data_IF_001694646652
#
_entry.id   IF_001694646652
#
_cell.length_a   1.000
_cell.length_b   1.000
_cell.length_c   1.000
_cell.angle_alpha   90.00
_cell.angle_beta   90.00
_cell.angle_gamma   90.00
#
_symmetry.space_group_name_H-M   'P 1'
#
loop_
_entity.id
_entity.type
_entity.pdbx_description
1 polymer ?
#
# COMPACT_ATOMS: atom_id res chain seq x y z
N UNK A 1 16.73 -33.71 -19.57
CA UNK A 1 17.22 -32.99 -18.52
C UNK A 1 17.10 -31.81 -18.02
N UNK A 2 17.30 -30.64 -18.93
CA UNK A 2 17.16 -28.73 -18.86
C UNK A 2 15.96 -28.65 -18.10
N UNK A 3 14.52 -29.45 -19.17
CA UNK A 3 13.16 -28.97 -18.75
C UNK A 3 13.05 -29.31 -16.80
N UNK A 4 13.40 -31.15 -16.62
CA UNK A 4 13.20 -30.99 -15.12
C UNK A 4 13.64 -30.33 -14.67
N UNK A 5 15.34 -29.62 -14.73
CA UNK A 5 15.88 -28.50 -13.95
C UNK A 5 14.99 -27.21 -13.72
N UNK A 6 14.32 -27.01 -14.93
CA UNK A 6 13.72 -25.43 -15.09
C UNK A 6 12.63 -25.58 -13.93
N UNK A 7 12.06 -26.89 -14.21
CA UNK A 7 10.85 -26.78 -13.43
C UNK A 7 10.77 -27.17 -11.69
N UNK A 8 11.86 -27.51 -11.62
CA UNK A 8 12.78 -27.96 -10.19
C UNK A 8 12.80 -26.49 -9.38
N UNK A 9 13.63 -25.66 -10.44
CA UNK A 9 13.69 -24.22 -10.37
C UNK A 9 12.37 -23.47 -9.93
N UNK A 10 11.48 -23.45 -10.75
CA UNK A 10 10.38 -23.09 -10.90
C UNK A 10 9.91 -23.39 -9.79
N UNK A 11 9.49 -24.21 -8.96
CA UNK A 11 9.08 -24.87 -7.80
C UNK A 11 9.39 -23.90 -6.36
N UNK A 12 10.42 -24.18 -6.52
CA UNK A 12 11.59 -23.26 -5.65
C UNK A 12 11.46 -21.86 -5.33
N UNK A 13 11.48 -21.16 -6.69
CA UNK A 13 10.91 -19.73 -6.62
C UNK A 13 9.81 -19.17 -6.33
N UNK A 14 8.65 -20.55 -6.13
CA UNK A 14 7.44 -20.09 -5.88
C UNK A 14 7.39 -20.71 -4.14
N UNK A 15 8.15 -21.29 -3.76
CA UNK A 15 8.46 -21.28 -2.50
C UNK A 15 9.08 -20.46 -1.39
N UNK A 16 9.39 -19.69 -2.43
CA UNK A 16 10.24 -18.20 -1.94
C UNK A 16 9.45 -17.16 -2.20
N UNK A 17 8.54 -17.14 -2.95
CA UNK A 17 7.70 -15.59 -3.05
C UNK A 17 6.64 -15.55 -2.02
N UNK A 18 6.85 -15.98 -0.65
CA UNK A 18 5.95 -15.54 0.18
C UNK A 18 6.23 -14.13 0.47
N UNK A 19 5.26 -13.21 0.84
CA UNK A 19 5.27 -12.02 0.93
C UNK A 19 6.27 -11.70 2.56
N UNK A 20 7.24 -11.28 2.38
CA UNK A 20 7.95 -11.19 3.04
C UNK A 20 7.66 -10.36 4.67
N UNK A 21 6.90 -11.38 5.45
CA UNK A 21 6.32 -10.42 6.78
C UNK A 21 7.70 -9.75 7.88
N UNK A 22 8.57 -9.14 7.02
CA UNK A 22 9.69 -9.24 8.06
C UNK A 22 9.77 -7.43 8.96
N UNK A 23 8.01 -7.14 8.69
CA UNK A 23 8.04 -5.97 9.76
C UNK A 23 7.45 -5.74 10.84
N UNK A 24 6.92 -7.34 11.48
CA UNK A 24 6.71 -7.57 12.57
C UNK A 24 7.84 -7.95 13.33
N UNK A 25 9.04 -8.24 12.61
CA UNK A 25 10.29 -8.41 13.02
C UNK A 25 10.89 -7.22 13.71
N UNK A 26 10.83 -6.04 12.82
CA UNK A 26 11.75 -5.02 13.36
C UNK A 26 11.27 -4.12 14.14
N UNK A 27 9.44 -4.44 14.50
CA UNK A 27 8.66 -4.09 15.14
C UNK A 27 9.43 -4.08 16.94
N UNK A 28 10.17 -5.42 17.40
CA UNK A 28 10.25 -5.65 18.55
C UNK A 28 11.79 -5.10 18.83
N UNK A 29 12.43 -4.90 17.83
CA UNK A 29 13.67 -4.51 18.10
C UNK A 29 13.24 -3.13 18.08
N UNK A 30 12.34 -2.14 17.32
CA UNK A 30 12.59 -1.01 17.50
C UNK A 30 11.68 -0.22 18.58
N UNK A 31 10.95 -1.18 19.30
CA UNK A 31 11.11 -1.21 20.68
C UNK A 31 11.62 -0.89 21.88
N UNK A 32 12.50 -2.32 21.68
CA UNK A 32 13.83 -2.22 22.57
C UNK A 32 15.06 -1.04 22.77
N UNK A 33 14.49 -0.32 20.89
CA UNK A 33 14.93 0.81 21.34
C UNK A 33 14.71 1.64 21.65
N UNK A 34 13.51 2.33 21.21
CA UNK A 34 12.83 3.58 21.93
C UNK A 34 12.79 3.01 23.32
N UNK A 35 12.63 1.99 24.14
CA UNK A 35 12.59 1.75 25.76
C UNK A 35 14.03 2.41 26.13
N UNK A 36 15.44 1.63 25.58
CA UNK A 36 16.74 2.01 26.13
C UNK A 36 16.78 3.75 26.10
N UNK A 37 16.28 4.09 25.14
CA UNK A 37 16.15 5.75 24.91
C UNK A 37 15.03 6.39 25.48
N UNK A 38 14.45 5.59 26.63
CA UNK A 38 13.73 6.49 27.28
C UNK A 38 12.38 6.68 26.83
N UNK A 39 12.27 6.69 25.26
CA UNK A 39 10.96 7.33 24.45
C UNK A 39 10.24 6.69 25.48
N UNK A 40 9.90 5.26 25.43
CA UNK A 40 8.63 4.47 26.19
C UNK A 40 8.77 4.36 27.10
N UNK A 41 7.84 4.38 28.67
CA UNK A 41 8.14 3.70 29.81
C UNK A 41 8.54 2.18 30.14
N UNK A 42 9.67 1.56 30.50
CA UNK A 42 9.67 -0.40 30.28
C UNK A 42 8.55 -0.69 31.37
N UNK A 43 7.46 -0.11 31.34
CA UNK A 43 6.50 -0.92 32.04
C UNK A 43 4.60 -0.66 31.07
N UNK A 44 5.35 0.16 30.18
CA UNK A 44 4.28 0.14 28.82
C UNK A 44 3.44 -0.97 28.42
N UNK A 45 2.51 -1.48 28.60
CA UNK A 45 1.69 -2.45 27.90
C UNK A 45 1.34 -1.76 26.50
N UNK A 46 2.00 -2.45 25.47
CA UNK A 46 1.83 -2.24 24.04
C UNK A 46 0.75 -3.10 23.21
N UNK A 47 -0.70 -2.49 23.78
CA UNK A 47 -1.96 -3.03 23.40
C UNK A 47 -2.18 -3.96 21.87
N UNK A 48 -1.55 -3.12 20.94
CA UNK A 48 -1.87 -3.33 19.31
C UNK A 48 -1.01 -2.58 18.48
N UNK A 49 0.86 -3.11 18.08
CA UNK A 49 1.76 -2.37 16.98
C UNK A 49 0.45 -3.77 16.08
N UNK A 50 -0.13 -2.62 15.30
CA UNK A 50 -0.55 -3.18 14.00
C UNK A 50 0.64 -2.99 13.33
N UNK A 51 1.24 -4.04 12.49
CA UNK A 51 2.04 -3.90 11.37
C UNK A 51 1.39 -2.81 10.44
N UNK A 52 1.95 -1.40 10.29
CA UNK A 52 1.30 -0.77 9.34
C UNK A 52 1.03 -1.54 8.04
N UNK A 53 -0.25 -1.10 7.46
CA UNK A 53 -0.63 -1.38 6.32
C UNK A 53 0.45 -1.21 5.32
N UNK A 54 1.26 -2.09 4.50
CA UNK A 54 2.61 -2.24 3.57
C UNK A 54 2.14 -0.40 2.92
N UNK A 55 2.70 0.63 2.74
CA UNK A 55 2.49 1.90 2.09
C UNK A 55 2.38 1.44 0.42
N UNK A 56 2.74 0.08 0.05
CA UNK A 56 2.40 -0.09 -1.34
C UNK A 56 1.16 -0.47 -1.30
N UNK A 57 0.82 -0.97 -0.49
CA UNK A 57 -1.35 -0.89 -1.07
C UNK A 57 -1.65 0.49 -0.97
N UNK A 58 -1.29 1.23 -0.65
CA UNK A 58 -2.34 2.62 -1.22
C UNK A 58 -1.21 3.39 -2.26
N UNK A 59 -0.03 3.00 -2.78
CA UNK A 59 0.78 3.66 -3.59
C UNK A 59 -0.24 3.11 -5.03
N UNK A 60 -0.24 1.85 -4.81
CA UNK A 60 -1.47 1.47 -5.90
C UNK A 60 -2.45 1.78 -6.26
N UNK A 61 -3.08 3.23 -5.85
CA UNK A 61 -4.11 4.06 -6.32
C UNK A 61 -3.76 4.02 -7.93
N UNK A 62 -4.41 3.51 -9.15
CA UNK A 62 -3.81 3.15 -10.42
C UNK A 62 -3.96 4.85 -11.01
N UNK A 63 -2.34 5.81 -11.16
CA UNK A 63 -3.07 6.91 -11.20
C UNK A 63 -3.23 7.08 -12.65
N UNK A 64 -3.75 6.40 -13.63
CA UNK A 64 -4.22 6.34 -14.88
C UNK A 64 -5.99 6.10 -14.72
N UNK A 65 -6.34 5.59 -13.23
CA UNK A 65 -7.64 5.52 -13.43
C UNK A 65 -8.82 6.63 -13.32
N UNK A 66 -9.56 6.63 -14.93
CA UNK A 66 -10.25 7.57 -15.08
C UNK A 66 -11.05 7.65 -14.25
N UNK A 67 -11.28 9.19 -13.67
CA UNK A 67 -12.77 9.52 -12.75
C UNK A 67 -13.43 9.66 -13.81
N UNK A 68 -15.27 9.59 -13.80
CA UNK A 68 -16.32 9.62 -14.49
C UNK A 68 -17.31 10.44 -13.18
N UNK A 69 -16.90 11.82 -13.20
CA UNK A 69 -17.41 12.71 -12.38
C UNK A 69 -19.33 12.76 -12.59
N UNK A 70 -19.55 12.61 -13.62
CA UNK A 70 -20.80 12.13 -13.70
C UNK A 70 -21.76 11.38 -13.20
N UNK A 71 -20.74 9.85 -12.79
CA UNK A 71 -21.55 9.11 -12.04
C UNK A 71 -21.40 9.23 -10.98
N UNK A 72 -20.26 10.03 -10.06
CA UNK A 72 -19.80 10.20 -8.83
C UNK A 72 -21.05 11.08 -8.42
N UNK A 73 -21.15 12.17 -9.17
CA UNK A 73 -21.58 13.69 -8.77
C UNK A 73 -23.15 13.38 -8.96
N UNK A 74 -23.87 12.66 -10.17
CA UNK A 74 -25.19 12.38 -10.37
C UNK A 74 -25.89 13.57 -10.60
N UNK A 75 -26.81 13.75 -10.30
CA UNK A 75 -28.14 15.08 -10.53
C UNK A 75 -27.92 16.40 -9.86
N UNK A 76 -26.93 16.42 -8.55
CA UNK A 76 -26.66 17.20 -7.84
C UNK A 76 -26.04 18.21 -8.62
N UNK A 77 -25.28 18.44 -9.55
CA UNK A 77 -24.95 19.67 -10.33
C UNK A 77 -25.36 19.62 -11.22
N UNK A 78 -25.40 21.14 -11.84
CA UNK A 78 -25.79 20.83 -13.54
C UNK A 78 -24.74 20.46 -14.50
N UNK A 79 -25.17 19.66 -15.43
CA UNK A 79 -24.21 18.97 -16.11
C UNK A 79 -22.34 19.89 -16.76
N UNK A 80 -22.83 21.37 -17.10
CA UNK A 80 -21.69 22.19 -17.58
C UNK A 80 -20.65 22.34 -16.64
N UNK A 81 -21.46 22.44 -15.13
CA UNK A 81 -20.13 22.24 -13.89
C UNK A 81 -19.63 21.14 -14.30
N UNK A 82 -19.87 19.99 -14.04
CA UNK A 82 -19.78 18.82 -14.16
C UNK A 82 -18.44 18.39 -15.40
N UNK A 83 -18.97 18.64 -16.39
CA UNK A 83 -18.09 19.32 -17.30
C UNK A 83 -16.41 19.80 -17.77
N UNK A 84 -17.08 21.26 -16.83
CA UNK A 84 -15.78 21.66 -16.69
C UNK A 84 -14.66 21.23 -15.48
N UNK A 85 -15.51 20.68 -14.94
CA UNK A 85 -14.55 19.94 -13.11
C UNK A 85 -14.32 18.43 -13.61
N UNK A 86 -14.32 17.79 -14.85
CA UNK A 86 -14.20 17.09 -15.85
C UNK A 86 -12.91 17.02 -16.39
N UNK A 87 -13.02 18.12 -17.35
CA UNK A 87 -11.60 18.72 -17.72
C UNK A 87 -10.54 19.46 -17.05
N UNK A 88 -10.69 19.90 -15.47
CA UNK A 88 -9.67 20.15 -14.97
C UNK A 88 -8.89 18.92 -14.27
N UNK A 89 -9.68 18.36 -13.75
CA UNK A 89 -9.26 16.58 -13.16
C UNK A 89 -8.68 15.99 -13.98
N UNK A 90 -8.70 15.86 -15.76
CA UNK A 90 -8.49 15.16 -16.32
C UNK A 90 -6.81 15.90 -16.53
N UNK A 91 -6.29 17.20 -16.06
CA UNK A 91 -5.01 17.69 -16.79
C UNK A 91 -4.02 17.36 -15.19
N UNK A 92 -4.68 17.18 -14.42
CA UNK A 92 -4.23 16.90 -13.14
C UNK A 92 -3.03 15.53 -13.06
N UNK A 93 -1.52 15.28 -12.94
CA UNK A 93 -1.23 14.60 -12.84
C UNK A 93 -0.12 14.47 -14.67
N UNK A 94 -0.61 15.18 -15.11
CA UNK A 94 0.29 15.33 -16.85
C UNK A 94 1.73 16.58 -16.73
N UNK A 95 2.58 16.60 -15.49
CA UNK A 95 3.67 17.56 -15.24
C UNK A 95 4.70 16.54 -15.33
#
# INVERSE_FOLDING_TARGET
>A
MKAILCTLLALVAIAFAFPQKEGGAYTNEAIRQAQNTFLIPKDAQIQKVQEGIEIGAYESIPGNQKINLFEILGDQFPPEVVNNLQTQIDQVGRN
#
